data_IF_285631555891
#
_entry.id   IF_285631555891
#
_cell.length_a   1.000
_cell.length_b   1.000
_cell.length_c   1.000
_cell.angle_alpha   90.00
_cell.angle_beta   90.00
_cell.angle_gamma   90.00
#
_symmetry.space_group_name_H-M   'P 1'
#
loop_
_entity.id
_entity.type
_entity.pdbx_description
1 polymer ?
#
# COMPACT_ATOMS: atom_id res chain seq x y z
N UNK A 1 10.61 4.44 -4.87
CA UNK A 1 11.52 5.84 -3.52
C UNK A 1 10.65 5.40 -2.22
N UNK A 2 9.65 6.24 -2.39
CA UNK A 2 9.10 6.60 -1.23
C UNK A 2 8.39 5.35 -0.53
N UNK A 3 8.39 4.43 -1.49
CA UNK A 3 7.45 3.52 -0.20
C UNK A 3 8.73 2.85 -0.09
N UNK A 4 9.66 2.25 -0.37
CA UNK A 4 10.93 1.67 -0.06
C UNK A 4 11.30 2.19 1.28
N UNK A 5 11.70 3.67 1.45
CA UNK A 5 12.23 4.29 2.34
C UNK A 5 11.54 4.33 3.30
N UNK A 6 9.60 4.00 3.69
CA UNK A 6 8.93 3.80 4.38
C UNK A 6 9.18 2.76 5.02
N UNK A 7 9.36 1.19 4.54
CA UNK A 7 9.69 -0.04 4.11
C UNK A 7 10.67 0.28 5.59
N UNK A 8 11.48 0.72 4.92
CA UNK A 8 12.86 0.48 5.49
C UNK A 8 13.40 1.16 7.46
N UNK A 9 12.39 2.02 7.35
CA UNK A 9 12.46 2.68 8.74
C UNK A 9 11.30 1.86 9.84
N UNK A 10 10.39 0.77 9.38
CA UNK A 10 9.77 0.52 10.02
C UNK A 10 10.37 -0.63 11.00
N UNK A 11 10.41 -0.25 12.42
CA UNK A 11 11.51 -1.01 13.03
C UNK A 11 10.87 -2.67 13.58
N UNK A 12 9.62 -2.54 13.72
CA UNK A 12 8.87 -3.89 13.99
C UNK A 12 8.87 -4.95 12.33
N UNK A 13 9.93 -5.79 12.46
CA UNK A 13 9.44 -6.83 11.50
C UNK A 13 8.46 -7.43 11.07
N UNK A 14 7.26 -8.04 11.82
CA UNK A 14 5.83 -8.17 10.76
C UNK A 14 5.25 -7.21 10.64
N UNK A 15 5.30 -5.91 10.71
CA UNK A 15 4.85 -4.71 10.27
C UNK A 15 5.75 -4.26 9.26
N UNK A 16 6.87 -4.24 9.36
CA UNK A 16 7.96 -3.81 7.94
C UNK A 16 7.62 -5.02 6.75
N UNK A 17 7.05 -6.13 6.91
CA UNK A 17 6.89 -7.66 5.95
C UNK A 17 5.21 -7.06 5.43
N UNK A 18 4.30 -6.26 6.38
CA UNK A 18 2.97 -6.27 6.00
C UNK A 18 2.54 -5.14 5.31
N UNK A 19 3.23 -4.08 5.53
CA UNK A 19 3.62 -2.72 5.11
C UNK A 19 3.95 -2.70 3.82
N UNK A 20 4.96 -3.54 3.11
CA UNK A 20 5.99 -4.37 2.15
C UNK A 20 4.55 -4.92 0.72
N UNK A 21 4.10 -5.47 1.50
CA UNK A 21 2.63 -6.15 1.26
C UNK A 21 1.79 -5.34 0.44
N UNK A 22 1.45 -4.44 1.59
CA UNK A 22 0.33 -3.32 1.31
C UNK A 22 0.73 -2.39 -0.03
N UNK A 23 1.79 -2.32 0.05
CA UNK A 23 2.76 -1.22 -0.62
C UNK A 23 2.48 -1.83 -1.99
N UNK A 24 2.92 -3.10 -2.35
CA UNK A 24 2.79 -3.52 -3.62
C UNK A 24 1.55 -3.82 -3.82
N UNK A 25 0.27 -4.49 -3.33
CA UNK A 25 -1.20 -4.87 -3.38
C UNK A 25 -1.31 -3.45 -3.99
N UNK A 26 -1.33 -2.06 -3.16
CA UNK A 26 -1.66 -0.65 -3.40
C UNK A 26 -1.12 -0.33 -5.31
N UNK A 27 0.10 -0.93 -5.52
CA UNK A 27 0.28 -0.72 -7.51
C UNK A 27 0.19 -1.64 -8.37
N UNK A 28 -0.15 -3.32 -7.32
CA UNK A 28 -0.35 -4.41 -8.35
C UNK A 28 -1.47 -4.96 -8.46
N UNK A 29 -2.62 -4.69 -7.59
CA UNK A 29 -3.65 -5.48 -7.24
C UNK A 29 -4.66 -4.74 -8.20
N UNK A 30 -5.95 -5.77 -8.66
CA UNK A 30 -7.25 -5.16 -8.94
C UNK A 30 -6.92 -5.02 -10.79
N UNK A 31 -5.71 -5.82 -11.70
CA UNK A 31 -5.52 -5.38 -12.74
C UNK A 31 -4.85 -3.98 -13.02
N UNK A 32 -4.26 -3.17 -11.82
CA UNK A 32 -3.76 -2.08 -12.43
C UNK A 32 -2.64 -2.01 -13.31
N UNK A 33 -2.57 -1.01 -13.87
CA UNK A 33 -1.64 -0.86 -15.21
C UNK A 33 -1.48 1.33 -14.86
N UNK A 34 -0.61 1.64 -15.75
CA UNK A 34 -0.28 2.91 -15.94
C UNK A 34 -0.87 3.85 -16.60
N UNK A 35 -1.92 2.90 -17.01
CA UNK A 35 -2.92 3.80 -17.76
C UNK A 35 -3.73 4.80 -17.29
N UNK A 36 -3.72 5.99 -18.09
CA UNK A 36 -4.40 7.23 -17.24
C UNK A 36 -6.01 7.36 -17.71
N UNK A 37 -6.70 6.09 -17.54
CA UNK A 37 -8.16 5.82 -17.56
C UNK A 37 -9.01 6.34 -16.25
N UNK A 38 -10.61 6.32 -16.52
CA UNK A 38 -10.93 6.42 -15.76
C UNK A 38 -10.99 5.22 -14.71
N UNK A 39 -10.91 4.30 -15.18
CA UNK A 39 -11.29 2.45 -15.27
C UNK A 39 -9.48 2.05 -13.44
N UNK A 40 -8.57 2.74 -14.27
CA UNK A 40 -7.33 2.64 -13.46
C UNK A 40 -7.53 3.28 -12.29
N UNK A 41 -7.70 4.90 -12.47
CA UNK A 41 -8.04 5.83 -11.26
C UNK A 41 -9.14 4.93 -10.43
N UNK A 42 -10.59 4.14 -10.67
CA UNK A 42 -11.18 3.48 -9.63
C UNK A 42 -10.42 2.54 -9.44
N UNK A 43 -9.91 1.54 -9.53
CA UNK A 43 -8.70 0.18 -9.19
C UNK A 43 -7.91 0.72 -8.29
N UNK A 44 -7.31 2.13 -8.70
CA UNK A 44 -5.96 3.02 -7.70
C UNK A 44 -6.76 3.49 -6.33
N UNK A 45 -7.79 3.98 -6.51
CA UNK A 45 -8.44 4.53 -5.20
C UNK A 45 -9.21 3.42 -4.37
N UNK A 46 -9.64 1.89 -4.83
CA UNK A 46 -10.16 1.03 -4.31
C UNK A 46 -8.92 0.43 -3.24
N UNK A 47 -7.67 0.42 -4.17
CA UNK A 47 -6.09 -0.67 -3.95
C UNK A 47 -5.87 0.76 -2.35
N UNK A 48 -5.88 2.12 -2.75
CA UNK A 48 -5.57 3.05 -1.80
C UNK A 48 -6.52 2.71 -0.12
N UNK A 49 -7.90 2.52 -0.48
CA UNK A 49 -8.67 2.21 0.78
C UNK A 49 -8.27 1.35 1.51
N UNK A 50 -7.99 -0.11 0.90
CA UNK A 50 -7.64 -1.05 1.13
C UNK A 50 -5.95 -0.91 2.00
N UNK A 51 -5.31 -0.60 1.61
CA UNK A 51 -4.10 0.02 1.83
C UNK A 51 -4.35 0.93 3.11
N UNK A 52 -4.79 2.26 3.30
CA UNK A 52 -5.05 2.44 4.18
C UNK A 52 -5.82 1.82 5.50
N UNK A 53 -6.67 0.67 5.05
CA UNK A 53 -7.25 -0.10 6.32
C UNK A 53 -6.57 -1.19 6.84
N UNK A 54 -5.19 -0.97 5.88
CA UNK A 54 -4.63 -2.42 6.19
C UNK A 54 -3.62 -1.99 7.36
N UNK A 55 -3.23 -0.46 7.03
CA UNK A 55 -1.74 0.23 7.37
C UNK A 55 -2.08 1.00 9.18
N UNK A 56 -3.40 1.04 9.29
CA UNK A 56 -4.04 1.62 10.11
C UNK A 56 -3.87 0.88 11.62
N UNK A 57 -4.09 -0.33 11.28
CA UNK A 57 -3.90 -1.32 12.07
C UNK A 57 -2.53 -1.18 12.97
N UNK A 58 -1.33 -0.93 12.70
CA UNK A 58 -0.17 -1.20 13.43
C UNK A 58 0.47 0.31 13.37
N UNK A 59 -0.09 1.43 12.58
CA UNK A 59 0.44 2.94 12.94
C UNK A 59 0.04 3.31 13.60
N UNK A 60 -1.39 2.38 14.45
CA UNK A 60 -2.40 3.34 15.58
C UNK A 60 -1.34 2.61 16.70
N UNK A 61 -0.29 1.95 17.04
CA UNK A 61 0.11 1.42 18.14
C UNK A 61 1.76 2.30 18.51
N UNK A 62 2.04 3.61 17.57
CA UNK A 62 2.92 4.83 18.00
C UNK A 62 2.34 5.27 19.12
#
# INVERSE_FOLDING_TARGET
RLGSELIERQANPPFKSRLANALQSLTSSNQLSSSLDRVNYQRFRKNLTNFLIEVRGFLRTM
#
